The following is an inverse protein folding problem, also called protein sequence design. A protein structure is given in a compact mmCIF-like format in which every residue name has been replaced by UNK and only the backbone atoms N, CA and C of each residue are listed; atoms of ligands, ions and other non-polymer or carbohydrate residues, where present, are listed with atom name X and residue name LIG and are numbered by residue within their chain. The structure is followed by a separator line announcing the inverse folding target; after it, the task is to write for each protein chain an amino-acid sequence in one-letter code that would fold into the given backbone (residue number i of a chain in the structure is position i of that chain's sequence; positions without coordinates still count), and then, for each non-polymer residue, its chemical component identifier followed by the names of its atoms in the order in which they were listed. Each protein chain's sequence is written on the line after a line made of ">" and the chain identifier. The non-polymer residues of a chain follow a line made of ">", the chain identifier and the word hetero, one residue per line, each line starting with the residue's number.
data_IF_856391502841
#
_entry.id   IF_856391502841
#
_cell.length_a   1.000
_cell.length_b   1.000
_cell.length_c   1.000
_cell.angle_alpha   90.00
_cell.angle_beta   90.00
_cell.angle_gamma   90.00
#
_symmetry.space_group_name_H-M   'P 1'
#
loop_
_entity.id
_entity.type
_entity.pdbx_description
1 polymer ?
#
# COMPACT_ATOMS: atom_id res chain seq x y z
N UNK A 1 -17.24 -14.41 -8.65
CA UNK A 1 -16.46 -13.89 -9.70
C UNK A 1 -16.21 -11.95 -9.94
N UNK A 2 -15.43 -11.30 -9.91
CA UNK A 2 -15.77 -9.78 -9.77
C UNK A 2 -15.56 -9.64 -11.44
N UNK A 3 -16.66 -8.66 -11.82
CA UNK A 3 -16.67 -8.24 -13.52
C UNK A 3 -15.15 -7.49 -13.97
N UNK A 4 -15.00 -7.94 -15.14
CA UNK A 4 -13.64 -7.06 -15.89
C UNK A 4 -13.74 -5.49 -15.21
N UNK A 5 -12.65 -5.00 -15.45
CA UNK A 5 -11.63 -4.96 -15.30
C UNK A 5 -10.83 -5.92 -13.97
N UNK A 6 -11.34 -6.16 -13.18
CA UNK A 6 -10.61 -6.47 -11.79
C UNK A 6 -10.58 -8.03 -12.40
N UNK A 7 -9.07 -8.48 -12.16
CA UNK A 7 -8.36 -9.75 -12.17
C UNK A 7 -6.87 -10.12 -11.26
N UNK A 8 -7.15 -11.74 -10.70
CA UNK A 8 -5.95 -11.62 -9.39
C UNK A 8 -4.49 -12.12 -10.86
N UNK A 9 -3.68 -11.74 -9.71
CA UNK A 9 -2.51 -11.87 -10.59
C UNK A 9 -1.61 -13.02 -9.31
N UNK A 10 -1.20 -14.08 -9.65
CA UNK A 10 -0.79 -15.29 -8.68
C UNK A 10 0.40 -15.13 -8.67
N UNK A 11 1.33 -14.92 -7.78
CA UNK A 11 2.39 -15.36 -7.20
C UNK A 11 2.35 -16.51 -6.30
N UNK A 12 4.16 -17.26 -6.39
CA UNK A 12 4.16 -18.67 -4.91
C UNK A 12 3.44 -17.58 -3.64
N UNK A 13 3.98 -16.53 -3.14
CA UNK A 13 4.45 -16.17 -1.80
C UNK A 13 3.30 -14.70 -1.90
N UNK A 14 2.62 -14.39 -2.91
CA UNK A 14 1.88 -12.92 -2.98
C UNK A 14 1.07 -13.39 -4.37
N UNK A 15 -0.42 -12.65 -3.89
CA UNK A 15 -1.49 -12.51 -4.71
C UNK A 15 -1.95 -11.10 -4.88
N UNK A 16 -2.13 -10.27 -5.91
CA UNK A 16 -2.77 -9.51 -6.37
C UNK A 16 -3.84 -9.60 -6.96
N UNK A 17 -4.53 -8.38 -6.15
CA UNK A 17 -5.94 -7.85 -7.33
C UNK A 17 -5.83 -6.49 -8.09
N UNK A 18 -5.55 -6.58 -9.11
CA UNK A 18 -5.83 -5.55 -10.22
C UNK A 18 -7.22 -4.91 -10.33
N UNK A 19 -7.04 -3.90 -10.87
CA UNK A 19 -8.16 -3.00 -11.45
C UNK A 19 -7.86 -2.24 -12.25
N UNK A 20 -7.56 -2.89 -13.73
CA UNK A 20 -7.25 -1.99 -14.66
C UNK A 20 -5.46 -2.44 -14.31
N UNK A 21 -5.06 -1.10 -14.31
CA UNK A 21 -3.69 -1.07 -14.33
C UNK A 21 -2.78 -1.03 -12.39
N UNK A 22 -3.81 -0.57 -11.76
CA UNK A 22 -3.77 -0.40 -10.37
C UNK A 22 -3.57 -1.55 -9.64
N UNK A 23 -3.16 -1.17 -8.39
CA UNK A 23 -3.45 -2.79 -7.23
C UNK A 23 -4.03 -2.26 -6.37
N UNK A 24 -5.63 -3.17 -6.03
CA UNK A 24 -6.50 -2.80 -5.10
C UNK A 24 -6.01 -3.48 -4.03
N UNK A 25 -6.00 -4.60 -4.15
CA UNK A 25 -5.24 -5.72 -2.96
C UNK A 25 -4.02 -6.33 -3.04
N UNK A 26 -3.62 -6.91 -1.99
CA UNK A 26 -2.60 -7.86 -1.91
C UNK A 26 -3.04 -8.64 -0.80
N UNK A 27 -2.57 -9.85 -0.90
CA UNK A 27 -2.54 -10.86 0.12
C UNK A 27 -0.91 -11.47 -0.20
N UNK A 28 -0.24 -11.37 1.23
CA UNK A 28 0.67 -12.63 1.48
C UNK A 28 0.44 -13.64 2.85
N UNK A 29 1.74 -14.03 2.79
CA UNK A 29 1.56 -15.57 3.54
C UNK A 29 2.84 -15.00 4.64
N UNK A 30 2.46 -15.45 5.62
CA UNK A 30 2.94 -14.37 6.97
C UNK A 30 2.52 -15.27 7.79
N UNK A 31 3.95 -15.97 8.59
CA UNK A 31 3.97 -17.27 9.69
C UNK A 31 3.08 -17.69 9.26
N UNK A 32 2.63 -18.99 8.29
CA UNK A 32 1.67 -19.69 7.94
C UNK A 32 0.21 -19.14 7.93
N UNK A 33 -0.22 -18.13 8.02
CA UNK A 33 -1.24 -17.38 7.35
C UNK A 33 -1.49 -16.13 6.20
N UNK A 34 -2.16 -16.16 5.90
CA UNK A 34 -2.46 -15.10 4.79
C UNK A 34 -2.71 -13.60 5.48
N UNK A 35 -2.02 -12.92 5.27
CA UNK A 35 -1.85 -11.38 5.72
C UNK A 35 -2.37 -10.49 4.12
N UNK A 36 -3.59 -10.13 4.23
CA UNK A 36 -4.38 -9.29 3.40
C UNK A 36 -4.25 -7.84 3.80
N UNK A 37 -4.16 -6.69 2.40
CA UNK A 37 -4.65 -5.59 2.65
C UNK A 37 -4.87 -5.05 1.50
N UNK A 38 -6.59 -4.78 1.59
CA UNK A 38 -6.98 -3.40 0.56
C UNK A 38 -6.99 -2.60 0.47
N UNK A 39 -6.90 -1.92 -0.90
CA UNK A 39 -6.58 -0.19 -0.54
C UNK A 39 -8.35 0.20 -1.41
N UNK A 40 -8.92 1.02 -0.97
CA UNK A 40 -10.24 1.48 -1.49
C UNK A 40 -10.74 2.92 -1.42
N UNK A 41 -10.81 3.68 -1.51
CA UNK A 41 -11.35 4.77 -1.49
C UNK A 41 -10.52 5.83 -0.73
N UNK A 42 -9.29 5.69 -0.53
CA UNK A 42 -8.06 6.70 -0.07
C UNK A 42 -7.64 5.91 1.58
N UNK A 43 -8.20 4.61 1.80
CA UNK A 43 -7.86 4.06 2.54
C UNK A 43 -7.09 2.28 2.70
N UNK A 44 -6.56 2.22 3.50
CA UNK A 44 -5.91 0.87 3.81
C UNK A 44 -7.00 -0.19 4.54
N UNK A 45 -7.30 -1.23 4.21
CA UNK A 45 -7.92 -2.38 5.19
C UNK A 45 -6.98 -3.43 5.17
N UNK A 46 -6.99 -3.75 6.48
CA UNK A 46 -6.08 -4.95 6.96
C UNK A 46 -7.06 -5.86 7.40
N UNK A 47 -6.22 -7.59 6.95
CA UNK A 47 -7.18 -8.83 7.28
C UNK A 47 -6.03 -9.51 7.34
N UNK A 48 -6.55 -10.99 8.14
CA UNK A 48 -6.16 -12.16 7.88
C UNK A 48 -7.07 -13.34 7.54
N UNK A 49 -6.51 -14.25 6.75
CA UNK A 49 -7.32 -15.54 6.32
C UNK A 49 -6.06 -17.03 6.53
N UNK A 50 -7.11 -17.62 6.83
CA UNK A 50 -6.43 -19.10 7.32
C UNK A 50 -5.58 -19.30 5.25
N UNK A 51 -5.95 -19.55 4.39
CA UNK A 51 -5.56 -19.37 2.94
C UNK A 51 -5.87 -18.36 2.19
N UNK A 52 -4.93 -18.42 1.03
CA UNK A 52 -4.89 -17.39 -0.57
C UNK A 52 -6.61 -17.66 -0.78
N UNK A 53 -6.83 -18.85 -0.69
CA UNK A 53 -8.49 -18.92 -1.10
C UNK A 53 -9.44 -18.53 -0.50
N UNK A 54 -9.46 -18.08 0.61
CA UNK A 54 -10.25 -17.47 1.62
C UNK A 54 -10.08 -16.19 1.79
N UNK A 55 -8.97 -15.79 1.87
CA UNK A 55 -8.83 -14.62 1.47
C UNK A 55 -9.05 -13.41 0.43
N UNK A 56 -8.85 -14.13 -1.05
CA UNK A 56 -9.64 -13.72 -2.26
C UNK A 56 -11.24 -13.98 -2.19
N UNK A 57 -11.53 -14.29 -1.59
CA UNK A 57 -13.32 -14.96 -1.27
C UNK A 57 -13.52 -13.76 -0.42
N UNK A 58 -12.88 -13.57 0.84
CA UNK A 58 -13.10 -12.51 1.43
C UNK A 58 -13.10 -10.96 0.50
N UNK A 59 -11.99 -10.56 -0.20
CA UNK A 59 -11.85 -9.45 -0.89
C UNK A 59 -13.03 -9.41 -1.97
N UNK A 60 -13.14 -10.52 -2.56
CA UNK A 60 -14.20 -10.51 -3.46
C UNK A 60 -15.79 -9.98 -3.27
N UNK A 61 -16.37 -10.46 -1.58
CA UNK A 61 -17.00 -10.14 -0.96
C UNK A 61 -17.04 -8.63 -0.53
N UNK A 62 -16.19 -8.00 0.18
CA UNK A 62 -15.55 -6.68 0.14
C UNK A 62 -16.38 -5.75 -0.31
N UNK A 63 -15.71 -6.14 -1.99
CA UNK A 63 -15.98 -5.33 -3.02
C UNK A 63 -17.15 -5.41 -3.43
N UNK A 64 -18.21 -6.29 -3.69
CA UNK A 64 -19.12 -6.69 -4.24
C UNK A 64 -19.96 -6.07 -3.46
N UNK A 65 -20.02 -5.96 -1.81
CA UNK A 65 -20.49 -4.92 -0.94
C UNK A 65 -20.59 -3.88 -1.34
N UNK A 66 -19.70 -2.85 -1.71
CA UNK A 66 -19.54 -1.87 -2.55
C UNK A 66 -20.44 -1.18 -3.41
N UNK A 67 -21.03 -2.28 -3.62
CA UNK A 67 -21.56 -1.93 -5.12
C UNK A 67 -21.21 -1.34 -6.22
N UNK A 68 -21.31 0.18 -6.44
CA UNK A 68 -21.00 0.66 -7.74
C UNK A 68 -19.56 1.82 -7.15
N UNK A 69 -19.22 1.83 -5.89
CA UNK A 69 -18.11 2.74 -5.76
C UNK A 69 -17.15 1.57 -6.52
N UNK A 70 -16.03 2.73 -7.12
CA UNK A 70 -14.79 2.49 -7.40
C UNK A 70 -13.82 2.33 -6.51
N UNK A 71 -12.81 1.44 -6.84
CA UNK A 71 -11.39 1.77 -6.47
C UNK A 71 -10.92 3.31 -6.79
N UNK A 72 -10.20 4.12 -5.51
CA UNK A 72 -9.51 5.40 -6.34
C UNK A 72 -7.99 5.50 -5.49
N UNK A 73 -7.34 5.95 -6.35
CA UNK A 73 -5.59 6.10 -6.05
C UNK A 73 -5.50 6.27 -4.70
N UNK A 74 -4.85 5.45 -3.60
CA UNK A 74 -4.72 6.06 -2.55
C UNK A 74 -4.33 7.17 -2.46
N UNK A 75 -4.47 8.27 -1.48
CA UNK A 75 -4.17 9.74 -1.68
C UNK A 75 -3.21 9.71 -0.75
N UNK A 76 -2.06 9.72 -1.97
CA UNK A 76 -0.65 9.91 -1.25
C UNK A 76 -0.77 10.64 0.14
N UNK A 77 -0.23 10.22 1.03
CA UNK A 77 0.36 11.05 2.34
C UNK A 77 1.14 12.28 1.76
N UNK A 78 0.44 13.10 1.54
CA UNK A 78 0.66 14.54 1.89
C UNK A 78 2.05 14.39 2.46
N UNK A 79 3.65 14.28 1.79
CA UNK A 79 4.63 14.19 2.32
C UNK A 79 5.00 14.84 3.43
N UNK A 80 4.75 15.02 4.82
CA UNK A 80 4.11 15.79 5.83
C UNK A 80 5.60 16.88 5.52
N UNK A 81 5.07 18.18 5.17
CA UNK A 81 6.06 19.09 5.22
C UNK A 81 7.05 19.35 6.61
N UNK A 82 6.56 18.68 7.46
CA UNK A 82 7.51 18.74 8.73
C UNK A 82 8.55 17.75 8.34
N UNK A 83 8.93 16.81 7.40
CA UNK A 83 10.05 15.70 7.12
C UNK A 83 11.30 16.06 6.65
N UNK A 84 10.34 17.77 5.31
CA UNK A 84 11.15 18.40 4.57
C UNK A 84 11.80 19.59 5.61
N UNK A 85 11.20 20.30 6.32
CA UNK A 85 11.40 21.09 7.62
C UNK A 85 12.64 20.63 8.64
N UNK A 86 12.43 19.28 9.00
CA UNK A 86 13.11 19.02 9.79
C UNK A 86 14.28 18.33 9.02
N UNK A 87 14.81 17.63 8.27
CA UNK A 87 15.65 17.72 7.39
C UNK A 87 16.63 19.02 6.87
N UNK A 88 15.84 19.66 6.38
CA UNK A 88 16.44 21.15 6.25
C UNK A 88 16.97 21.78 7.15
N UNK A 89 16.25 21.77 8.42
CA UNK A 89 16.10 22.39 9.63
C UNK A 89 18.06 21.48 10.44
N UNK A 90 17.98 20.16 9.94
CA UNK A 90 18.81 19.77 10.43
C UNK A 90 20.19 19.62 9.62
N UNK A 91 20.25 20.00 7.87
CA UNK A 91 21.02 20.54 7.43
C UNK A 91 21.66 21.62 7.36
N UNK A 92 20.46 22.74 7.80
CA UNK A 92 20.89 23.99 8.80
C UNK A 92 21.46 24.38 9.66
N UNK A 93 21.52 23.64 10.55
CA UNK A 93 22.18 23.18 11.67
C UNK A 93 23.79 22.55 11.90
N UNK A 94 24.39 22.14 11.09
CA UNK A 94 25.41 21.77 10.30
C UNK A 94 26.57 23.04 10.65
N UNK A 95 27.29 23.03 12.07
CA UNK A 95 28.08 23.94 12.12
C UNK A 95 29.42 24.22 10.97
N UNK A 96 29.79 25.55 11.05
CA UNK A 96 30.35 25.67 9.35
C UNK A 96 31.78 25.77 10.23
N UNK A 97 32.43 24.54 10.77
CA UNK A 97 33.36 24.28 11.31
C UNK A 97 34.22 22.96 10.26
N UNK A 98 34.10 23.66 9.17
CA UNK A 98 35.65 21.85 8.27
C UNK A 98 35.37 22.84 6.99
N UNK A 99 36.14 23.96 7.00
CA UNK A 99 36.36 24.19 5.52
C UNK A 99 37.35 25.92 5.84
N UNK A 100 38.40 25.29 6.24
CA UNK A 100 40.04 26.40 5.73
C UNK A 100 41.11 25.86 6.30
N UNK A 101 41.92 24.73 6.10
CA UNK A 101 43.21 25.40 6.20
C UNK A 101 43.87 24.28 5.06
N UNK A 102 44.24 25.21 4.14
CA UNK A 102 45.78 24.83 3.94
C UNK A 102 46.97 26.01 4.91
N UNK A 103 48.40 25.76 5.01
CA UNK A 103 49.03 26.67 5.00
C UNK A 103 49.74 27.49 3.52
#
# INVERSE_FOLDING_TARGET
>A
MLPTPYHWIDNPDTCYLCFNYGTVAVLKLETGRVAGTLNWQGRSFWFKAGSYRQGKMWVERWIVARGKDLPSRPVKPRRRSREKAVLQALISKRPAAEVRAPR
#
